data_IF_231513849000
#
_entry.id   IF_231513849000
#
_cell.length_a   1.000
_cell.length_b   1.000
_cell.length_c   1.000
_cell.angle_alpha   90.00
_cell.angle_beta   90.00
_cell.angle_gamma   90.00
#
_symmetry.space_group_name_H-M   'P 1'
#
loop_
_entity.id
_entity.type
_entity.pdbx_description
1 polymer ?
#
# COMPACT_ATOMS: atom_id res chain seq x y z
N UNK A 1 6.79 -9.01 2.50
CA UNK A 1 7.04 -10.64 2.83
C UNK A 1 8.40 -11.33 2.16
N UNK A 2 8.25 -11.19 1.19
CA UNK A 2 9.91 -11.30 0.52
C UNK A 2 11.18 -10.12 1.32
N UNK A 3 11.36 -9.46 1.56
CA UNK A 3 12.30 -8.45 2.39
C UNK A 3 12.17 -9.25 3.92
N UNK A 4 11.18 -9.39 4.05
CA UNK A 4 11.37 -9.88 5.70
C UNK A 4 12.10 -11.49 5.74
N UNK A 5 12.08 -12.20 4.72
CA UNK A 5 12.45 -13.37 4.40
C UNK A 5 13.50 -13.71 3.96
N UNK A 6 14.49 -12.43 3.62
CA UNK A 6 15.39 -12.35 3.12
C UNK A 6 15.94 -13.19 1.37
N UNK A 7 14.37 -12.91 0.81
CA UNK A 7 14.29 -13.23 -0.96
C UNK A 7 14.03 -11.67 -1.58
N UNK A 8 14.72 -11.87 -2.58
CA UNK A 8 14.82 -10.40 -3.48
C UNK A 8 13.20 -10.13 -3.93
N UNK A 9 13.14 -8.60 -3.98
CA UNK A 9 12.25 -8.09 -4.29
C UNK A 9 12.15 -8.43 -5.80
N UNK A 10 10.68 -8.83 -6.24
CA UNK A 10 10.33 -9.43 -7.84
C UNK A 10 9.92 -7.62 -7.96
N UNK A 11 10.45 -6.85 -9.27
CA UNK A 11 9.44 -6.00 -9.61
C UNK A 11 9.65 -5.60 -11.53
N UNK A 12 8.96 -5.38 -11.57
CA UNK A 12 8.82 -5.45 -13.68
C UNK A 12 9.34 -4.15 -13.77
N UNK A 13 10.72 -3.98 -14.23
CA UNK A 13 11.51 -2.69 -14.93
C UNK A 13 10.48 -1.75 -15.56
N UNK A 14 9.52 -1.93 -16.43
CA UNK A 14 8.22 -1.34 -16.81
C UNK A 14 7.65 -0.70 -15.56
N UNK A 15 7.08 -1.39 -14.42
CA UNK A 15 6.82 -0.76 -13.62
C UNK A 15 6.93 0.06 -12.29
N UNK A 16 8.31 0.46 -12.65
CA UNK A 16 9.20 0.75 -11.11
C UNK A 16 8.85 2.20 -11.13
N UNK A 17 8.29 3.09 -12.11
CA UNK A 17 7.77 4.20 -11.95
C UNK A 17 6.32 4.51 -12.13
N UNK A 18 5.89 3.49 -12.30
CA UNK A 18 4.11 4.02 -12.47
C UNK A 18 3.43 4.08 -11.02
N UNK A 19 2.60 5.34 -10.90
CA UNK A 19 2.02 5.26 -9.86
C UNK A 19 0.72 3.97 -9.23
N UNK A 20 0.96 3.93 -8.37
CA UNK A 20 -0.58 2.94 -8.02
C UNK A 20 -1.28 3.60 -6.49
N UNK A 21 -2.65 3.46 -6.44
CA UNK A 21 -3.52 3.80 -5.62
C UNK A 21 -2.81 2.63 -4.22
N UNK A 22 -2.58 3.35 -3.07
CA UNK A 22 -2.29 2.40 -1.98
C UNK A 22 -3.05 2.94 -0.56
N UNK A 23 -3.67 2.03 -0.06
CA UNK A 23 -4.92 2.29 0.94
C UNK A 23 -4.06 1.38 2.30
N UNK A 24 -3.78 2.50 3.17
CA UNK A 24 -3.62 2.09 4.69
C UNK A 24 -4.66 1.52 5.41
N UNK A 25 -4.94 0.16 6.00
CA UNK A 25 -5.94 -0.52 6.65
C UNK A 25 -5.99 0.17 7.78
N UNK A 26 -6.10 1.04 8.42
CA UNK A 26 -6.98 2.18 8.88
C UNK A 26 -7.57 3.48 8.34
N UNK A 27 -7.33 3.43 7.17
CA UNK A 27 -8.28 4.73 6.33
C UNK A 27 -9.13 3.27 5.65
N UNK A 28 -8.68 2.47 5.42
CA UNK A 28 -10.02 1.41 4.72
C UNK A 28 -11.27 1.22 6.02
N UNK A 29 -10.57 1.09 7.49
CA UNK A 29 -11.39 0.26 8.45
C UNK A 29 -12.30 1.76 8.88
N UNK A 30 -11.68 3.25 8.56
CA UNK A 30 -12.07 4.23 8.90
C UNK A 30 -12.89 4.61 8.06
N UNK A 31 -13.05 4.44 6.77
CA UNK A 31 -13.85 5.07 5.59
C UNK A 31 -15.34 4.00 5.98
N UNK A 32 -15.64 2.68 6.03
CA UNK A 32 -16.00 1.88 6.22
C UNK A 32 -17.10 2.40 7.45
N UNK A 33 -16.15 2.44 8.53
CA UNK A 33 -16.63 2.77 10.40
C UNK A 33 -17.62 4.23 10.01
N UNK A 34 -17.14 5.22 9.16
CA UNK A 34 -17.36 6.68 8.73
C UNK A 34 -19.13 6.44 8.31
N UNK A 35 -18.60 5.89 6.99
CA UNK A 35 -20.38 5.24 6.20
C UNK A 35 -21.45 4.93 6.95
N UNK A 36 -21.23 3.84 8.05
CA UNK A 36 -21.99 3.01 9.21
C UNK A 36 -22.35 4.36 10.09
N UNK A 37 -21.69 5.19 10.52
CA UNK A 37 -21.79 6.28 11.60
C UNK A 37 -22.64 7.56 11.27
N UNK A 38 -21.93 7.37 10.03
CA UNK A 38 -23.18 8.71 9.42
C UNK A 38 -24.41 8.52 8.69
N UNK A 39 -24.61 6.88 8.57
CA UNK A 39 -25.97 6.42 7.70
C UNK A 39 -25.87 6.68 6.54
N UNK A 40 -24.58 7.11 5.39
CA UNK A 40 -24.16 7.13 4.26
C UNK A 40 -24.52 5.92 2.62
N UNK A 41 -25.85 5.85 2.78
CA UNK A 41 -26.84 4.58 1.65
C UNK A 41 -26.75 5.37 0.76
N UNK A 42 -26.55 5.97 0.18
CA UNK A 42 -27.24 6.81 -1.05
C UNK A 42 -26.91 6.15 -2.47
N UNK A 43 -26.21 4.57 -2.28
CA UNK A 43 -26.07 3.94 -3.69
C UNK A 43 -24.63 4.22 -4.42
N UNK A 44 -23.75 5.58 -3.62
CA UNK A 44 -23.02 6.23 -4.93
C UNK A 44 -21.38 4.85 -4.34
N UNK A 45 -20.73 5.09 -5.48
CA UNK A 45 -19.47 4.90 -5.43
C UNK A 45 -18.25 5.67 -5.01
N UNK A 46 -17.89 5.09 -3.99
CA UNK A 46 -16.58 6.15 -3.36
C UNK A 46 -15.26 5.70 -3.57
N UNK A 47 -13.75 6.16 -4.24
CA UNK A 47 -12.70 5.96 -4.00
C UNK A 47 -12.13 5.99 -2.61
N UNK A 48 -11.70 4.99 -1.97
CA UNK A 48 -10.91 5.63 -0.60
C UNK A 48 -9.32 5.27 -1.18
N UNK A 49 -8.23 6.16 -0.59
CA UNK A 49 -6.91 5.49 -0.85
C UNK A 49 -6.13 6.48 0.40
N UNK A 50 -5.22 6.16 0.95
CA UNK A 50 -4.22 6.83 1.45
C UNK A 50 -2.97 8.12 0.63
N UNK A 51 -2.75 7.31 -0.16
CA UNK A 51 -1.74 8.02 -1.45
C UNK A 51 -1.68 7.39 -2.86
N UNK A 52 -1.23 8.54 -3.26
CA UNK A 52 -1.28 7.81 -4.87
C UNK A 52 0.71 7.90 -5.29
N UNK A 53 1.28 6.23 -5.10
CA UNK A 53 3.15 5.98 -4.63
C UNK A 53 3.37 5.30 -6.17
N UNK A 54 4.59 5.66 -6.49
CA UNK A 54 5.54 5.04 -7.28
C UNK A 54 5.76 3.55 -6.79
N UNK A 55 6.17 2.29 -7.64
CA UNK A 55 6.64 0.86 -7.11
C UNK A 55 8.13 1.35 -6.46
N UNK A 56 8.57 2.05 -7.11
CA UNK A 56 10.03 2.61 -6.76
C UNK A 56 9.95 3.23 -5.06
N UNK A 57 9.26 4.19 -4.96
CA UNK A 57 9.33 4.77 -3.72
C UNK A 57 8.17 3.74 -2.68
N UNK A 58 7.76 2.65 -3.08
CA UNK A 58 6.92 1.91 -1.94
C UNK A 58 8.68 0.67 -1.83
N UNK A 59 9.37 0.38 -2.61
CA UNK A 59 10.77 -0.60 -2.38
C UNK A 59 11.71 0.63 -1.87
N UNK A 60 11.57 1.75 -2.38
CA UNK A 60 12.67 2.40 -1.10
C UNK A 60 12.37 2.43 0.50
N UNK A 61 11.35 2.64 0.44
CA UNK A 61 10.60 3.04 2.08
C UNK A 61 10.70 1.56 2.71
N UNK A 62 10.77 0.00 2.07
CA UNK A 62 10.92 -1.12 2.60
C UNK A 62 12.62 -0.89 2.75
N UNK A 63 13.40 -0.84 1.93
CA UNK A 63 15.24 -0.34 2.09
C UNK A 63 15.21 0.38 3.55
N UNK A 64 14.17 1.38 3.92
CA UNK A 64 14.93 1.96 4.81
C UNK A 64 14.85 1.24 6.02
N UNK A 65 13.66 0.39 5.97
CA UNK A 65 13.40 -0.55 7.61
C UNK A 65 13.83 -1.84 7.37
N UNK A 66 14.89 -2.60 6.47
CA UNK A 66 15.52 -3.88 6.10
C UNK A 66 16.43 -3.31 4.92
N UNK A 67 17.78 -3.45 6.14
CA UNK A 67 18.91 -3.19 4.92
C UNK A 67 19.36 -3.81 4.11
N UNK A 68 19.89 -3.98 2.86
CA UNK A 68 20.42 -4.77 2.23
C UNK A 68 19.33 -5.45 1.18
N UNK A 69 18.18 -5.07 1.20
CA UNK A 69 17.29 -5.90 0.31
C UNK A 69 17.77 -5.61 -0.98
N UNK A 70 17.66 -6.73 -1.45
CA UNK A 70 18.28 -6.99 -3.19
C UNK A 70 16.46 -6.88 -4.07
N UNK A 71 16.77 -6.02 -5.25
CA UNK A 71 15.56 -6.00 -5.71
C UNK A 71 15.99 -6.75 -7.52
N UNK A 72 15.38 -7.47 -7.64
CA UNK A 72 14.99 -8.32 -9.14
C UNK A 72 14.45 -7.67 -9.78
N UNK A 73 14.59 -6.75 -11.08
CA UNK A 73 14.19 -6.52 -12.26
C UNK A 73 14.11 -7.40 -13.11
N UNK A 74 12.61 -7.53 -13.35
CA UNK A 74 12.41 -8.35 -14.64
C UNK A 74 11.64 -8.24 -15.48
N UNK A 75 11.47 -8.58 -16.74
CA UNK A 75 10.70 -8.03 -18.15
C UNK A 75 9.20 -8.77 -17.28
N UNK A 76 8.22 -8.04 -17.79
CA UNK A 76 6.89 -8.92 -18.52
C UNK A 76 6.20 -8.47 -19.47
N UNK A 77 6.05 -9.60 -20.10
CA UNK A 77 5.03 -9.92 -21.66
C UNK A 77 3.65 -8.98 -21.31
N UNK A 78 3.71 -9.06 -20.38
CA UNK A 78 2.22 -8.13 -19.99
C UNK A 78 2.29 -6.78 -19.68
N UNK A 79 2.08 -6.00 -20.98
CA UNK A 79 3.05 -4.60 -20.81
C UNK A 79 1.42 -3.75 -20.73
N UNK A 80 0.21 -3.99 -20.28
CA UNK A 80 -0.72 -3.31 -20.16
C UNK A 80 -1.35 -2.52 -18.65
N UNK A 81 -0.14 -2.25 -18.08
CA UNK A 81 -0.25 -1.57 -16.70
C UNK A 81 -0.37 -0.18 -17.17
N UNK A 82 -1.24 1.03 -17.47
CA UNK A 82 -1.06 2.20 -16.90
C UNK A 82 -0.63 2.48 -15.87
N UNK A 83 0.11 3.88 -15.75
CA UNK A 83 0.60 4.38 -14.64
C UNK A 83 -0.73 5.13 -14.49
N UNK A 84 -1.67 5.36 -13.58
CA UNK A 84 -2.99 6.14 -12.93
C UNK A 84 -2.91 6.33 -11.68
N UNK A 85 -3.41 7.20 -11.52
CA UNK A 85 -3.61 8.21 -10.06
C UNK A 85 -5.55 7.58 -9.93
N UNK A 86 -6.18 7.75 -8.34
CA UNK A 86 -7.21 7.56 -7.64
C UNK A 86 -7.58 9.15 -7.00
N UNK A 87 -8.44 9.65 -7.29
CA UNK A 87 -8.82 11.10 -6.13
C UNK A 87 -10.01 10.36 -5.34
N UNK A 88 -9.27 10.70 -3.84
CA UNK A 88 -10.47 10.87 -2.95
C UNK A 88 -11.42 12.27 -2.56
N UNK A 89 -11.48 12.40 -3.46
CA UNK A 89 -12.28 14.34 -3.67
C UNK A 89 -14.01 13.38 -3.43
N UNK A 90 -14.60 12.52 -3.42
CA UNK A 90 -15.51 12.54 -3.37
C UNK A 90 -15.94 12.18 -1.92
N UNK A 91 -15.42 11.30 -1.02
CA UNK A 91 -15.18 10.69 0.31
C UNK A 91 -14.66 11.95 0.89
N UNK A 92 -14.11 12.89 0.44
CA UNK A 92 -13.51 13.71 1.20
C UNK A 92 -14.80 15.02 1.32
N UNK A 93 -15.04 15.34 0.41
CA UNK A 93 -16.40 16.02 0.10
C UNK A 93 -17.45 15.53 1.10
N UNK A 94 -17.34 14.46 1.19
CA UNK A 94 -18.22 13.58 2.23
C UNK A 94 -18.12 14.02 3.84
N UNK A 95 -17.07 14.50 4.19
CA UNK A 95 -16.33 14.68 5.27
C UNK A 95 -15.39 13.83 5.81
N UNK A 96 -15.24 12.44 5.47
CA UNK A 96 -14.44 11.84 5.48
C UNK A 96 -12.45 12.16 5.36
N UNK A 97 -11.78 11.79 6.37
CA UNK A 97 -10.57 12.58 6.03
C UNK A 97 -9.38 11.30 6.23
N UNK A 98 -8.89 11.32 5.29
CA UNK A 98 -7.59 10.14 5.46
C UNK A 98 -6.83 10.54 6.26
N UNK A 99 -6.14 9.95 7.25
CA UNK A 99 -5.07 10.06 8.26
C UNK A 99 -4.14 9.17 8.20
N UNK A 100 -3.79 8.01 7.61
CA UNK A 100 -2.99 6.88 7.73
C UNK A 100 -1.89 7.63 6.61
N UNK A 101 -0.85 6.48 7.06
CA UNK A 101 0.70 6.71 6.74
C UNK A 101 1.35 5.33 5.96
N UNK A 102 1.27 5.86 4.68
CA UNK A 102 1.92 4.42 3.81
C UNK A 102 3.12 3.89 4.44
N UNK A 103 3.71 4.53 5.12
CA UNK A 103 5.79 4.30 5.43
C UNK A 103 5.25 3.98 7.08
N UNK A 104 4.69 4.35 7.29
CA UNK A 104 4.28 3.71 9.08
C UNK A 104 3.69 2.30 9.16
N UNK A 105 2.28 2.51 7.91
CA UNK A 105 1.67 0.84 7.53
C UNK A 105 3.02 0.01 7.42
N UNK A 106 3.93 0.12 6.84
CA UNK A 106 4.86 -0.63 6.05
C UNK A 106 5.49 -1.06 7.34
N UNK A 107 6.01 -0.27 8.01
CA UNK A 107 6.57 -0.56 9.09
C UNK A 107 6.25 -1.44 10.24
N UNK A 108 4.70 -1.67 10.48
CA UNK A 108 3.79 -2.01 11.18
C UNK A 108 4.17 -3.68 10.51
N UNK A 109 3.57 -3.81 9.09
CA UNK A 109 3.34 -4.87 8.63
C UNK A 109 5.00 -5.69 8.72
N UNK A 110 5.99 -5.04 8.58
CA UNK A 110 7.36 -5.73 9.02
C UNK A 110 6.95 -6.07 10.25
N UNK A 111 7.19 -5.30 10.83
CA UNK A 111 6.98 -6.04 12.44
C UNK A 111 6.41 -7.41 12.70
N UNK A 112 5.03 -7.04 12.51
CA UNK A 112 4.41 -8.08 12.53
C UNK A 112 4.64 -9.45 11.98
N UNK A 113 5.34 -9.35 10.77
CA UNK A 113 5.79 -10.24 10.23
C UNK A 113 6.94 -10.87 10.62
N UNK A 114 8.25 -10.03 11.00
CA UNK A 114 9.51 -9.94 11.76
C UNK A 114 9.02 -11.38 13.75
N UNK A 115 8.15 -10.77 13.99
CA UNK A 115 7.84 -11.40 15.22
C UNK A 115 6.94 -12.80 14.72
N UNK A 116 6.14 -13.42 13.16
CA UNK A 116 5.64 -14.65 13.42
C UNK A 116 6.73 -15.67 12.64
N UNK A 117 7.48 -14.72 12.25
CA UNK A 117 8.85 -15.58 12.20
C UNK A 117 10.02 -15.44 13.04
N UNK A 118 9.38 -15.59 13.64
CA UNK A 118 10.65 -15.50 15.30
C UNK A 118 9.90 -16.61 16.00
N UNK A 119 8.33 -17.43 16.01
CA UNK A 119 7.54 -17.84 16.51
C UNK A 119 7.20 -19.20 15.55
N UNK A 120 7.70 -19.03 14.55
CA UNK A 120 7.85 -20.26 13.62
C UNK A 120 9.11 -20.92 13.28
N UNK A 121 10.07 -20.42 14.11
CA UNK A 121 11.46 -21.01 14.04
C UNK A 121 11.45 -21.70 15.05
N UNK A 122 10.74 -22.14 16.14
CA UNK A 122 10.54 -22.97 17.46
C UNK A 122 9.98 -24.28 16.88
#
# INVERSE_FOLDING_TARGET
WQAVMGKPLTVWATAKNQKRPYLALSDAIGAITYFMKKKIYDGGVYNVLTDNLTVNAITETIGQFIPNIHIDYVDSEIMNQLSYEVSNRKICKAGFEVTGNIRENILETINLLQLRKLEGAG
#
